data_IF_370962768503
#
_entry.id   IF_370962768503
#
_cell.length_a   1.000
_cell.length_b   1.000
_cell.length_c   1.000
_cell.angle_alpha   90.00
_cell.angle_beta   90.00
_cell.angle_gamma   90.00
#
_symmetry.space_group_name_H-M   'P 1'
#
loop_
_entity.id
_entity.type
_entity.pdbx_description
1 polymer ?
#
# COMPACT_ATOMS: atom_id res chain seq x y z
N UNK A 1 0.68 -11.30 2.37
CA UNK A 1 0.86 -11.31 0.82
C UNK A 1 0.28 -11.33 -0.29
N UNK A 2 -1.03 -10.47 -0.94
CA UNK A 2 -1.96 -10.60 -1.21
C UNK A 2 -1.45 -10.68 -3.31
N UNK A 3 -1.28 -12.27 -3.28
CA UNK A 3 -1.04 -12.29 -4.54
C UNK A 3 -2.39 -13.60 -4.89
N UNK A 4 -3.50 -12.84 -5.38
CA UNK A 4 -4.45 -13.41 -5.79
C UNK A 4 -4.98 -11.94 -6.81
N UNK A 5 -4.60 -11.71 -7.93
CA UNK A 5 -5.67 -11.00 -9.04
C UNK A 5 -6.80 -11.78 -9.43
N UNK A 6 -7.94 -11.31 -9.66
CA UNK A 6 -9.42 -11.42 -9.78
C UNK A 6 -10.65 -12.26 -8.69
N UNK A 7 -10.26 -12.61 -7.21
CA UNK A 7 -11.23 -12.89 -6.26
C UNK A 7 -11.64 -11.11 -5.75
N UNK A 8 -12.93 -11.07 -5.61
CA UNK A 8 -13.76 -10.02 -4.95
C UNK A 8 -13.74 -9.80 -3.90
N UNK A 9 -13.18 -11.56 -2.72
CA UNK A 9 -13.47 -11.80 -1.66
C UNK A 9 -12.38 -11.10 -0.83
N UNK A 10 -10.88 -10.62 -1.18
CA UNK A 10 -10.75 -10.02 -0.36
C UNK A 10 -10.50 -8.23 -0.10
N UNK A 11 -11.50 -8.05 0.07
CA UNK A 11 -11.56 -6.60 0.12
C UNK A 11 -11.77 -6.18 1.87
N UNK A 12 -10.20 -5.10 1.81
CA UNK A 12 -10.38 -4.51 3.43
C UNK A 12 -11.43 -4.63 3.75
N UNK A 13 -11.77 -4.67 4.82
CA UNK A 13 -13.07 -4.35 5.70
C UNK A 13 -12.71 -3.75 7.35
N UNK A 14 -13.21 -2.66 7.75
CA UNK A 14 -13.34 -2.12 9.20
C UNK A 14 -14.54 -1.86 9.96
N UNK A 15 -14.60 -2.17 11.24
CA UNK A 15 -15.58 -1.85 11.90
C UNK A 15 -15.07 -0.29 12.21
N UNK A 16 -16.11 0.76 11.76
CA UNK A 16 -16.34 1.63 12.06
C UNK A 16 -16.72 1.95 13.57
N UNK A 17 -16.47 3.32 14.20
CA UNK A 17 -17.05 3.79 15.61
C UNK A 17 -18.11 3.84 15.81
N UNK A 18 -19.24 3.67 15.08
CA UNK A 18 -20.89 3.18 14.81
C UNK A 18 -21.03 1.71 14.95
N UNK A 19 -19.90 1.12 15.14
CA UNK A 19 -20.42 -0.66 14.63
C UNK A 19 -20.76 -0.85 13.58
N UNK A 20 -20.65 -0.24 12.37
CA UNK A 20 -20.89 -0.57 11.13
C UNK A 20 -19.75 -1.10 10.47
N UNK A 21 -19.89 -2.29 9.46
CA UNK A 21 -18.98 -2.86 9.21
C UNK A 21 -18.87 -2.30 7.61
N UNK A 22 -17.75 -1.25 6.96
CA UNK A 22 -17.59 -1.09 5.75
C UNK A 22 -16.10 -1.44 4.93
N UNK A 23 -15.91 -1.34 3.70
CA UNK A 23 -14.93 -1.35 3.05
C UNK A 23 -13.86 -0.37 3.30
N UNK A 24 -12.52 0.03 3.52
CA UNK A 24 -11.61 0.46 3.36
C UNK A 24 -11.64 1.66 1.95
N UNK A 25 -11.56 3.10 2.36
CA UNK A 25 -11.26 4.09 1.20
C UNK A 25 -9.98 4.12 0.48
N UNK A 26 -9.97 4.11 -0.61
CA UNK A 26 -8.50 3.57 -1.71
C UNK A 26 -7.53 4.73 -0.65
N UNK A 27 -7.97 5.94 -0.14
CA UNK A 27 -7.32 7.08 0.73
C UNK A 27 -6.40 6.26 1.50
N UNK A 28 -7.39 5.40 2.21
CA UNK A 28 -7.03 4.76 3.75
C UNK A 28 -6.09 3.49 3.28
N UNK A 29 -6.36 2.74 2.23
CA UNK A 29 -5.88 1.61 1.62
C UNK A 29 -4.21 2.23 1.19
N UNK A 30 -3.89 3.43 0.87
CA UNK A 30 -2.66 3.69 0.40
C UNK A 30 -2.44 4.20 1.61
N UNK A 31 -2.96 4.95 2.69
CA UNK A 31 -2.20 5.53 3.91
C UNK A 31 -1.61 4.45 4.70
N UNK A 32 -2.64 3.35 4.79
CA UNK A 32 -2.02 1.94 5.74
C UNK A 32 -0.82 1.53 5.06
N UNK A 33 -0.60 1.61 3.90
CA UNK A 33 0.71 1.17 2.95
C UNK A 33 1.85 2.00 3.19
N UNK A 34 1.72 3.49 3.43
CA UNK A 34 2.83 4.55 4.07
C UNK A 34 3.10 4.94 3.11
N UNK A 35 2.17 5.39 2.35
CA UNK A 35 2.15 6.66 1.15
C UNK A 35 1.38 8.17 2.17
N UNK A 36 2.19 9.09 1.58
CA UNK A 36 1.76 10.08 2.10
C UNK A 36 0.08 10.63 1.85
N UNK A 37 -0.25 11.39 2.66
CA UNK A 37 -1.43 11.85 3.04
C UNK A 37 -1.75 12.85 1.64
N UNK A 38 -0.76 13.33 0.84
CA UNK A 38 -1.17 14.35 0.02
C UNK A 38 -0.77 13.35 -1.47
N UNK A 39 -0.42 12.34 -1.71
CA UNK A 39 -0.52 11.09 -2.63
C UNK A 39 -1.59 11.72 -3.14
N UNK A 40 -1.44 11.82 -4.82
CA UNK A 40 -2.43 11.83 -5.54
C UNK A 40 -2.62 10.79 -6.24
N UNK A 41 -3.81 10.26 -6.16
CA UNK A 41 -4.51 8.71 -6.49
C UNK A 41 -4.73 9.54 -7.99
N UNK A 42 -4.26 8.29 -8.65
CA UNK A 42 -4.34 8.04 -10.90
C UNK A 42 -5.75 8.72 -11.15
N UNK A 43 -6.32 9.10 -12.10
CA UNK A 43 -7.29 8.94 -12.57
C UNK A 43 -7.65 7.90 -13.25
N UNK A 44 -8.44 6.72 -12.35
CA UNK A 44 -8.69 5.51 -12.82
C UNK A 44 -9.56 4.75 -12.07
N UNK A 45 -10.33 3.84 -12.78
CA UNK A 45 -11.49 3.21 -11.85
C UNK A 45 -10.87 2.54 -10.44
N UNK A 46 -12.00 2.92 -9.48
CA UNK A 46 -11.87 2.94 -8.21
C UNK A 46 -11.24 0.51 -8.34
N UNK A 47 -11.35 0.07 -8.90
CA UNK A 47 -11.04 -1.11 -9.55
C UNK A 47 -9.62 -1.63 -9.66
N UNK A 48 -9.55 -1.09 -10.22
CA UNK A 48 -7.47 -0.76 -10.60
C UNK A 48 -6.86 -0.10 -9.32
N UNK A 49 -7.49 1.08 -8.66
CA UNK A 49 -6.53 1.49 -7.74
C UNK A 49 -6.65 0.45 -6.51
N UNK A 50 -7.80 -0.10 -5.92
CA UNK A 50 -7.65 -1.21 -5.07
C UNK A 50 -6.78 -2.44 -5.44
N UNK A 51 -6.63 -2.75 -6.29
CA UNK A 51 -5.87 -3.80 -7.15
C UNK A 51 -4.45 -3.29 -6.93
N UNK A 52 -4.20 -2.11 -7.58
CA UNK A 52 -2.80 -1.25 -7.34
C UNK A 52 -2.52 -1.27 -5.23
N UNK A 53 -3.60 -1.13 -4.96
CA UNK A 53 -3.12 -0.81 -3.31
C UNK A 53 -2.65 -2.12 -2.93
N UNK A 54 -3.67 -3.28 -3.23
CA UNK A 54 -3.45 -4.84 -3.15
C UNK A 54 -2.13 -5.21 -3.48
N UNK A 55 -1.59 -4.98 -4.72
CA UNK A 55 -0.19 -5.52 -5.16
C UNK A 55 1.03 -4.59 -4.77
N UNK A 56 0.52 -3.21 -3.99
CA UNK A 56 1.68 -2.40 -3.51
C UNK A 56 2.83 -3.23 -2.30
N UNK A 57 3.64 -2.52 -2.02
CA UNK A 57 5.03 -2.61 -1.09
C UNK A 57 4.82 -1.83 0.41
N UNK A 58 4.59 -1.77 1.09
CA UNK A 58 4.84 -0.35 2.55
C UNK A 58 5.78 -0.24 1.97
N UNK A 59 5.99 1.20 1.79
CA UNK A 59 6.77 2.56 1.68
C UNK A 59 7.87 2.89 2.88
N UNK A 60 7.43 2.25 4.05
CA UNK A 60 8.78 2.22 5.32
C UNK A 60 9.34 0.80 4.93
N UNK A 61 8.91 -0.29 4.29
CA UNK A 61 10.03 -1.52 4.31
C UNK A 61 10.79 -1.05 2.69
N UNK A 62 9.97 -0.38 2.27
CA UNK A 62 11.26 -0.43 0.68
C UNK A 62 12.59 0.93 0.79
N UNK A 63 12.23 1.85 1.81
CA UNK A 63 13.09 2.94 2.02
C UNK A 63 14.13 1.61 3.33
N UNK A 64 13.60 0.87 3.92
CA UNK A 64 14.97 0.34 5.24
C UNK A 64 15.32 -0.42 3.99
N UNK A 65 14.78 -1.21 2.96
CA UNK A 65 15.81 -1.48 2.01
C UNK A 65 16.59 -0.96 0.86
N UNK A 66 16.08 0.06 0.65
CA UNK A 66 16.73 1.16 0.24
C UNK A 66 17.97 1.86 0.71
N UNK A 67 17.59 1.92 2.05
CA UNK A 67 19.11 2.67 2.91
C UNK A 67 19.90 1.15 2.72
N UNK A 68 19.67 -0.22 3.39
CA UNK A 68 20.68 -1.15 3.14
C UNK A 68 21.37 -1.30 2.11
N UNK A 69 21.17 -1.19 1.02
CA UNK A 69 21.32 -0.98 -0.38
C UNK A 69 22.76 -0.09 -0.71
N UNK A 70 21.79 0.89 -0.62
CA UNK A 70 23.52 2.49 -0.25
C UNK A 70 24.63 2.01 1.19
N UNK A 71 24.08 1.19 1.71
CA UNK A 71 25.20 1.17 2.91
C UNK A 71 25.90 0.22 2.58
N UNK A 72 25.72 -0.82 1.61
CA UNK A 72 26.22 -1.88 0.91
C UNK A 72 27.14 -1.10 0.07
N UNK A 73 26.54 -0.44 -1.20
CA UNK A 73 27.35 0.16 -2.16
C UNK A 73 28.42 0.92 -1.46
N UNK A 74 28.11 2.06 -0.91
CA UNK A 74 29.27 2.64 -0.08
C UNK A 74 30.36 2.30 0.66
N UNK A 75 29.99 1.33 0.96
CA UNK A 75 31.06 0.22 1.79
C UNK A 75 32.10 -0.81 0.68
N UNK A 76 31.45 -0.97 -0.27
CA UNK A 76 32.28 -1.77 -1.72
C UNK A 76 33.34 -0.27 -2.20
N UNK A 77 33.07 0.52 -2.09
CA UNK A 77 33.76 1.98 -3.13
C UNK A 77 34.62 2.21 -1.60
N UNK A 78 34.93 2.01 -0.70
CA UNK A 78 36.00 2.49 0.77
C UNK A 78 37.16 0.95 0.44
#
# INVERSE_FOLDING_TARGET
MLNRVTGGHNVPLILDSKKRIRKLTLKECFLFQGFDKSFKLPKLANSHLYKQAGNSVSVPLIKKIATNIKLALDKSVS
#
